data_IF_572397018855
#
_entry.id   IF_572397018855
#
_cell.length_a   1.000
_cell.length_b   1.000
_cell.length_c   1.000
_cell.angle_alpha   90.00
_cell.angle_beta   90.00
_cell.angle_gamma   90.00
#
_symmetry.space_group_name_H-M   'P 1'
#
loop_
_entity.id
_entity.type
_entity.pdbx_description
1 polymer ?
#
# COMPACT_ATOMS: atom_id res chain seq x y z
N UNK A 1 -3.76 3.08 -10.92
CA UNK A 1 -4.20 3.37 -8.85
C UNK A 1 -3.97 5.28 -8.94
N UNK A 2 -4.78 5.43 -8.18
CA UNK A 2 -4.59 6.94 -7.77
C UNK A 2 -4.50 6.94 -5.90
N UNK A 3 -3.93 7.75 -5.59
CA UNK A 3 -3.60 8.36 -4.67
C UNK A 3 -3.88 9.99 -4.31
N UNK A 4 -5.07 10.29 -3.15
CA UNK A 4 -5.18 11.88 -2.91
C UNK A 4 -4.84 11.90 -1.63
N UNK A 5 -4.59 12.71 -0.94
CA UNK A 5 -4.01 13.45 0.20
C UNK A 5 -4.71 14.74 0.42
N UNK A 6 -4.83 14.86 1.49
CA UNK A 6 -5.20 16.72 2.08
C UNK A 6 -4.86 16.40 3.52
N UNK A 7 -3.64 17.67 3.99
CA UNK A 7 -3.87 17.90 5.05
C UNK A 7 -5.02 18.45 6.15
N UNK A 8 -4.32 18.56 7.20
CA UNK A 8 -5.93 19.19 7.79
C UNK A 8 -6.77 20.58 7.26
N UNK A 9 -5.59 21.60 7.14
CA UNK A 9 -6.09 22.90 6.78
C UNK A 9 -6.77 23.09 4.67
N UNK A 10 -6.30 21.91 4.21
CA UNK A 10 -6.90 21.98 3.27
C UNK A 10 -7.78 20.14 2.64
N UNK A 11 -8.42 20.46 3.45
CA UNK A 11 -10.04 19.35 3.40
C UNK A 11 -9.47 17.96 3.87
N UNK A 12 -8.51 18.08 4.70
CA UNK A 12 -8.17 16.60 5.88
C UNK A 12 -9.19 15.36 5.33
N UNK A 13 -8.88 14.81 4.14
CA UNK A 13 -9.01 13.71 3.83
C UNK A 13 -8.43 12.59 2.69
N UNK A 14 -7.86 11.56 2.65
CA UNK A 14 -7.45 11.03 2.36
C UNK A 14 -7.88 9.73 1.20
N UNK A 15 -7.57 9.58 -0.23
CA UNK A 15 -8.04 8.05 -0.71
C UNK A 15 -7.13 7.55 -1.15
N UNK A 16 -7.35 6.37 -1.00
CA UNK A 16 -6.58 5.31 -1.97
C UNK A 16 -7.18 4.39 -2.87
N UNK A 17 -7.63 4.49 -4.48
CA UNK A 17 -8.10 3.79 -5.66
C UNK A 17 -7.40 2.68 -6.29
N UNK A 18 -8.37 1.81 -6.77
CA UNK A 18 -7.38 1.01 -7.23
C UNK A 18 -8.61 1.14 -8.63
N UNK A 19 -8.42 1.03 -10.03
CA UNK A 19 -9.67 1.57 -10.69
C UNK A 19 -10.09 2.35 -10.30
N UNK A 20 -12.05 1.39 -10.39
CA UNK A 20 -13.01 2.63 -9.36
C UNK A 20 -13.03 2.14 -8.07
N UNK A 21 -12.39 1.56 -7.36
CA UNK A 21 -12.47 0.95 -6.15
C UNK A 21 -11.85 1.63 -4.88
N UNK A 22 -12.42 2.60 -4.05
CA UNK A 22 -11.18 2.59 -2.86
C UNK A 22 -11.82 2.11 -1.62
N UNK A 23 -9.92 1.60 -1.07
CA UNK A 23 -10.37 0.91 -0.14
C UNK A 23 -11.51 1.68 1.39
N UNK A 24 -12.29 2.59 1.35
CA UNK A 24 -13.18 2.95 1.81
C UNK A 24 -13.02 4.31 3.50
N UNK A 25 -13.73 4.90 3.14
CA UNK A 25 -13.88 5.84 4.26
C UNK A 25 -13.60 5.59 5.48
N UNK A 26 -13.42 4.73 6.20
CA UNK A 26 -13.13 4.03 7.74
C UNK A 26 -11.99 3.74 7.53
N UNK A 27 -11.34 3.44 6.13
CA UNK A 27 -9.92 3.26 6.54
C UNK A 27 -9.19 4.26 7.13
N UNK A 28 -9.13 5.57 6.55
CA UNK A 28 -8.81 6.94 6.91
C UNK A 28 -9.02 7.36 7.87
N UNK A 29 -7.54 7.67 8.81
CA UNK A 29 -7.20 8.22 10.05
C UNK A 29 -6.13 9.20 9.87
N UNK A 30 -6.00 9.90 11.00
CA UNK A 30 -4.99 10.81 11.17
C UNK A 30 -3.69 10.25 10.43
N UNK A 31 -2.19 11.11 10.06
CA UNK A 31 -1.67 9.89 9.52
C UNK A 31 -0.73 9.93 8.72
N UNK A 32 0.03 8.88 8.28
CA UNK A 32 0.44 7.91 7.07
C UNK A 32 -1.11 6.81 6.48
N UNK A 33 -1.98 7.11 5.69
CA UNK A 33 -2.71 5.84 5.36
C UNK A 33 -1.85 4.77 4.54
N UNK A 34 -1.26 4.06 4.87
CA UNK A 34 -0.34 2.56 4.36
C UNK A 34 -1.37 1.69 3.47
N UNK A 35 -1.63 1.36 2.11
CA UNK A 35 -1.92 0.78 1.81
C UNK A 35 -0.97 -0.46 0.66
N UNK A 36 -0.97 -1.67 0.82
CA UNK A 36 0.12 -2.55 0.20
C UNK A 36 -0.72 -3.61 -0.58
N UNK A 37 -0.57 -3.18 -2.24
CA UNK A 37 -1.11 -4.28 -2.96
C UNK A 37 0.04 -5.17 -3.44
N UNK A 38 -0.75 -6.26 -4.25
CA UNK A 38 -0.54 -7.67 -4.88
C UNK A 38 0.14 -6.82 -6.19
N UNK A 39 1.15 -6.75 -6.62
CA UNK A 39 2.22 -6.20 -7.83
C UNK A 39 1.80 -7.27 -9.16
N UNK A 40 1.23 -8.16 -9.08
CA UNK A 40 0.51 -8.58 -10.22
C UNK A 40 -0.91 -8.53 -10.75
N UNK A 41 -1.52 -8.93 -9.69
CA UNK A 41 -3.50 -8.55 -9.93
C UNK A 41 -3.33 -7.04 -9.51
N UNK A 42 -2.38 -6.06 -8.85
CA UNK A 42 -2.91 -5.22 -8.38
C UNK A 42 -4.33 -4.11 -7.26
N UNK A 43 -4.63 -5.83 -6.95
CA UNK A 43 -5.44 -5.87 -6.06
C UNK A 43 -4.95 -5.57 -4.22
N UNK A 44 -5.65 -4.97 -3.38
CA UNK A 44 -4.77 -4.21 -1.87
C UNK A 44 -5.07 -5.69 -0.98
N UNK A 45 -3.78 -5.79 -0.41
CA UNK A 45 -3.82 -7.25 0.43
C UNK A 45 -3.52 -6.79 2.26
N UNK A 46 -3.15 -5.61 1.75
CA UNK A 46 -2.97 -5.20 3.13
C UNK A 46 -3.37 -3.56 3.58
N UNK A 47 -3.66 -3.16 4.26
CA UNK A 47 -4.00 -1.91 4.87
C UNK A 47 -3.77 -1.07 6.19
N UNK A 48 -3.28 -0.23 6.26
CA UNK A 48 -2.69 -0.08 8.04
C UNK A 48 -2.78 1.81 8.31
N UNK A 49 -3.23 2.61 9.27
CA UNK A 49 -2.77 3.53 9.50
C UNK A 49 -1.47 3.98 10.38
N UNK A 50 -0.81 5.31 10.39
CA UNK A 50 0.26 5.14 10.97
C UNK A 50 0.07 6.42 11.48
N UNK A 51 -0.28 7.21 13.15
CA UNK A 51 -0.44 8.20 12.94
C UNK A 51 0.87 8.82 13.97
N UNK A 52 1.68 9.39 12.77
CA UNK A 52 2.70 9.92 13.21
C UNK A 52 2.45 11.60 13.73
N UNK A 53 1.60 12.03 14.36
CA UNK A 53 1.12 12.60 15.08
C UNK A 53 1.91 12.23 16.77
N UNK A 54 1.51 10.98 16.64
CA UNK A 54 1.99 10.47 18.22
C UNK A 54 3.79 10.02 17.77
N UNK A 55 4.18 10.31 19.40
CA UNK A 55 5.51 9.58 18.94
C UNK A 55 5.70 8.00 19.08
N UNK A 56 6.67 7.28 18.97
CA UNK A 56 6.79 6.06 18.06
C UNK A 56 5.93 5.44 17.17
N UNK A 57 5.14 5.70 16.34
CA UNK A 57 4.44 5.13 15.41
C UNK A 57 5.20 5.64 13.94
N UNK A 58 6.20 6.32 13.89
CA UNK A 58 6.97 6.03 13.08
C UNK A 58 8.07 5.04 12.99
N UNK A 59 8.83 4.53 13.96
CA UNK A 59 9.69 3.54 14.01
C UNK A 59 8.74 2.10 13.39
N UNK A 60 7.36 2.07 14.07
CA UNK A 60 6.38 0.89 13.65
C UNK A 60 5.89 1.07 11.94
N UNK A 61 6.05 2.59 11.58
CA UNK A 61 5.68 2.72 10.20
C UNK A 61 7.22 1.86 9.21
N UNK A 62 8.43 2.29 9.50
CA UNK A 62 10.17 2.17 9.56
C UNK A 62 10.11 0.77 9.28
N UNK A 63 9.78 -0.25 10.47
CA UNK A 63 9.40 -1.18 10.55
C UNK A 63 8.71 -1.98 9.81
N UNK A 64 7.09 -1.61 9.53
CA UNK A 64 6.34 -2.28 8.85
C UNK A 64 6.91 -2.14 7.40
N UNK A 65 7.53 -1.27 6.76
CA UNK A 65 8.25 -1.50 5.63
C UNK A 65 8.83 -2.35 5.33
N UNK A 66 9.95 -2.30 6.37
CA UNK A 66 11.05 -3.18 5.84
C UNK A 66 11.17 -4.43 6.19
N UNK A 67 9.60 -4.76 6.64
CA UNK A 67 9.28 -6.42 6.45
C UNK A 67 8.60 -6.65 5.03
N UNK A 68 8.06 -5.86 4.67
CA UNK A 68 7.59 -6.02 3.08
C UNK A 68 8.63 -7.12 1.86
N UNK A 69 8.08 -7.83 1.11
CA UNK A 69 9.15 -8.58 0.50
C UNK A 69 9.39 -7.36 -0.88
N UNK A 70 10.72 -7.21 -0.86
CA UNK A 70 10.85 -6.43 -2.32
C UNK A 70 10.19 -6.77 -3.77
N UNK A 71 9.95 -4.95 -4.31
CA UNK A 71 8.85 -5.63 -5.12
C UNK A 71 7.52 -5.24 -4.74
N UNK A 72 6.90 -4.92 -4.03
CA UNK A 72 5.59 -4.68 -3.56
C UNK A 72 4.94 -3.11 -3.53
N UNK A 73 4.21 -3.40 -4.43
CA UNK A 73 3.50 -1.61 -4.41
C UNK A 73 2.95 -1.60 -3.08
N UNK A 74 3.09 -0.20 -2.70
CA UNK A 74 2.86 0.51 -1.92
C UNK A 74 2.40 1.90 -1.98
N UNK A 75 1.34 1.75 -1.68
CA UNK A 75 0.51 3.27 -1.78
C UNK A 75 0.34 4.01 -0.09
N UNK A 76 0.68 5.37 0.04
CA UNK A 76 0.75 5.81 1.08
C UNK A 76 0.14 7.90 0.84
N UNK A 77 -1.51 8.18 1.81
CA UNK A 77 -1.63 9.40 1.62
C UNK A 77 -1.83 9.89 3.36
N UNK A 78 -1.12 11.14 3.29
CA UNK A 78 -1.59 11.79 4.57
C UNK A 78 -2.93 12.51 5.06
N UNK A 79 -3.38 12.17 5.88
CA UNK A 79 -4.84 12.76 6.23
C UNK A 79 -4.44 13.65 7.56
N UNK A 80 -4.81 15.04 7.76
CA UNK A 80 -4.36 15.64 8.84
C UNK A 80 -3.22 16.29 9.31
N UNK A 81 -2.16 15.36 9.90
CA UNK A 81 -1.10 15.63 9.60
C UNK A 81 0.11 14.54 9.77
N UNK A 82 1.22 14.26 9.44
CA UNK A 82 2.26 12.87 9.21
C UNK A 82 2.99 13.42 9.91
N UNK A 83 3.82 14.80 10.07
CA UNK A 83 5.20 15.15 10.12
C UNK A 83 5.37 15.17 11.50
N UNK A 84 4.40 15.30 12.31
CA UNK A 84 5.26 16.22 13.89
C UNK A 84 6.31 15.64 14.68
N UNK A 85 6.18 14.06 14.62
CA UNK A 85 6.90 12.95 14.94
C UNK A 85 7.44 11.99 13.59
N UNK A 86 7.26 12.16 12.78
CA UNK A 86 7.85 11.55 11.78
C UNK A 86 9.71 11.80 11.69
N UNK A 87 10.07 10.49 12.01
CA UNK A 87 11.81 10.27 12.73
C UNK A 87 12.32 10.17 10.95
N UNK A 88 13.53 10.45 11.40
CA UNK A 88 14.86 10.30 10.01
C UNK A 88 14.50 8.77 9.39
N UNK A 89 14.28 7.27 10.16
CA UNK A 89 14.26 6.08 10.08
C UNK A 89 12.47 6.46 8.87
N UNK A 90 11.82 7.02 9.66
CA UNK A 90 10.62 6.90 8.67
C UNK A 90 10.50 7.78 7.45
N UNK A 91 11.47 9.12 7.52
CA UNK A 91 11.62 9.08 6.28
C UNK A 91 12.59 8.53 5.00
N UNK A 92 13.44 7.51 6.01
CA UNK A 92 14.25 6.46 5.22
C UNK A 92 13.25 5.34 4.26
N UNK A 93 12.73 4.89 5.57
CA UNK A 93 11.65 3.80 4.83
C UNK A 93 10.87 4.83 3.50
N UNK A 94 10.23 5.62 3.65
CA UNK A 94 9.79 6.44 2.29
C UNK A 94 10.87 6.76 1.47
N UNK A 95 11.76 6.60 1.35
CA UNK A 95 12.73 7.02 0.14
C UNK A 95 12.95 5.38 -0.08
N UNK A 96 13.38 4.60 0.62
CA UNK A 96 13.12 2.96 0.20
C UNK A 96 11.98 2.71 -0.66
N UNK A 97 10.95 3.38 -0.50
CA UNK A 97 9.93 2.99 -2.40
C UNK A 97 9.76 4.44 -3.40
N UNK A 98 10.76 4.61 -3.04
CA UNK A 98 11.45 5.65 -4.35
C UNK A 98 10.94 7.05 -3.83
N UNK A 99 10.31 7.59 -2.68
CA UNK A 99 9.85 9.07 -2.45
C UNK A 99 11.67 9.31 -2.87
N UNK A 100 11.31 10.81 -3.23
CA UNK A 100 12.07 12.03 -3.21
C UNK A 100 11.84 13.09 -2.51
N UNK A 101 10.70 13.30 -1.97
CA UNK A 101 9.97 15.14 -1.98
C UNK A 101 9.53 14.82 0.02
N UNK A 102 10.20 13.49 0.57
CA UNK A 102 9.83 13.13 1.77
C UNK A 102 10.44 14.33 2.90
N UNK A 103 11.41 14.46 2.55
CA UNK A 103 12.52 15.00 3.17
C UNK A 103 11.69 16.65 2.87
N UNK A 104 10.85 17.32 2.79
CA UNK A 104 10.12 18.80 2.59
C UNK A 104 9.03 18.45 2.80
N UNK A 105 8.94 17.59 3.60
CA UNK A 105 7.04 17.26 4.18
C UNK A 105 7.38 18.12 5.27
N UNK A 106 5.99 19.16 5.72
CA UNK A 106 5.95 20.38 6.82
C UNK A 106 4.76 19.50 7.49
N UNK A 107 4.57 19.78 8.78
CA UNK A 107 3.46 20.31 9.36
C UNK A 107 2.15 19.98 8.56
N UNK A 108 1.09 19.66 8.79
CA UNK A 108 0.08 19.41 7.93
C UNK A 108 0.10 19.54 6.25
N UNK A 109 1.03 19.28 6.05
CA UNK A 109 1.12 19.26 4.42
C UNK A 109 0.58 18.19 3.70
N UNK A 110 -0.24 18.07 2.63
CA UNK A 110 -0.77 17.13 1.82
C UNK A 110 0.68 16.45 1.38
N UNK A 111 0.50 15.03 1.44
CA UNK A 111 1.74 14.40 0.76
C UNK A 111 0.99 12.86 0.45
N UNK A 112 0.97 12.03 -1.17
CA UNK A 112 0.59 11.61 -1.58
C UNK A 112 1.55 10.49 -2.40
N UNK A 113 2.36 9.23 -2.42
CA UNK A 113 2.77 8.35 -3.27
C UNK A 113 2.30 7.27 -3.76
N UNK A 114 2.79 6.87 -4.58
CA UNK A 114 2.72 5.32 -4.95
C UNK A 114 4.30 4.80 -4.93
N UNK A 115 4.68 3.96 -4.32
CA UNK A 115 6.28 3.49 -4.62
C UNK A 115 5.86 2.13 -4.77
N UNK A 116 7.12 1.48 -4.67
CA UNK A 116 7.74 -0.36 -4.47
C UNK A 116 9.01 -0.08 -3.71
N UNK A 117 8.58 -1.15 -2.94
CA UNK A 117 9.61 -1.63 -2.04
C UNK A 117 11.08 -1.82 -2.51
N UNK A 118 11.92 -1.63 -2.19
CA UNK A 118 13.08 -1.47 -3.10
C UNK A 118 13.99 -0.44 -4.34
N UNK A 119 12.71 0.54 -4.14
CA UNK A 119 12.76 1.12 -5.55
C UNK A 119 14.12 2.27 -5.11
N UNK A 120 14.45 2.79 -5.76
CA UNK A 120 15.50 4.28 -5.94
C UNK A 120 14.59 5.21 -5.59
N UNK A 121 15.14 6.32 -4.71
CA UNK A 121 14.58 7.33 -4.55
C UNK A 121 14.12 8.61 -6.15
N UNK A 122 13.43 8.90 -6.27
CA UNK A 122 12.87 9.74 -7.14
C UNK A 122 11.84 9.19 -8.64
N UNK A 123 11.80 7.18 -7.94
CA UNK A 123 11.00 6.79 -9.14
C UNK A 123 9.69 6.71 -8.54
N UNK A 124 9.19 6.85 -7.67
CA UNK A 124 7.47 7.10 -7.51
C UNK A 124 7.17 7.73 -8.07
N UNK A 125 6.30 7.66 -7.81
CA UNK A 125 4.48 8.79 -8.38
C UNK A 125 4.45 9.57 -7.14
N UNK A 126 4.83 10.92 -6.90
CA UNK A 126 4.85 11.17 -5.96
C UNK A 126 4.61 12.40 -6.36
N UNK A 127 3.58 13.29 -5.38
CA UNK A 127 3.52 14.74 -5.12
C UNK A 127 3.41 15.05 -3.50
N UNK A 128 3.16 16.78 -3.11
CA UNK A 128 3.89 17.18 -2.42
C UNK A 128 3.22 18.68 -2.40
N UNK A 129 2.46 19.49 -1.43
CA UNK A 129 1.97 20.65 -1.43
C UNK A 129 1.54 20.82 0.31
N UNK A 130 1.63 22.09 0.60
CA UNK A 130 1.64 22.89 1.45
C UNK A 130 0.58 23.59 1.86
N UNK A 131 -0.26 23.89 0.77
CA UNK A 131 -1.21 24.66 0.31
C UNK A 131 -2.50 23.84 0.20
N UNK A 132 -2.85 23.30 -0.85
CA UNK A 132 -3.82 22.15 -1.05
C UNK A 132 -3.58 21.04 -1.21
N UNK A 133 -4.74 19.99 -1.57
CA UNK A 133 -4.88 18.98 -1.39
C UNK A 133 -4.21 18.21 -2.80
N UNK A 134 -3.56 17.22 -2.56
CA UNK A 134 -2.66 16.71 -3.71
C UNK A 134 -3.21 15.56 -4.33
N UNK A 135 -2.94 14.71 -5.68
CA UNK A 135 -3.87 13.24 -6.02
C UNK A 135 -2.24 13.39 -6.58
N UNK A 136 -1.31 12.07 -6.65
CA UNK A 136 -0.65 10.86 -7.62
C UNK A 136 -1.52 9.82 -8.45
N UNK A 137 -1.48 9.41 -9.70
CA UNK A 137 -1.65 8.68 -9.97
C UNK A 137 -0.32 7.48 -10.45
N UNK A 138 -0.64 5.93 -10.94
CA UNK A 138 0.38 5.11 -11.20
C UNK A 138 -0.39 4.19 -11.90
N UNK A 139 0.39 3.81 -13.34
CA UNK A 139 -0.45 2.49 -14.08
C UNK A 139 0.10 1.46 -13.60
N UNK A 140 -0.33 0.44 -13.07
CA UNK A 140 0.11 -0.86 -12.83
C UNK A 140 -0.52 -1.90 -13.54
N UNK A 141 0.46 -2.33 -14.86
CA UNK A 141 0.38 -2.92 -15.29
C UNK A 141 0.27 -4.35 -14.86
N UNK A 142 -1.37 -5.32 -14.83
CA UNK A 142 -1.05 -6.13 -14.10
C UNK A 142 -1.46 -7.29 -14.72
N UNK A 143 0.27 -8.25 -15.04
CA UNK A 143 0.53 -8.98 -15.66
C UNK A 143 -0.41 -10.16 -15.49
N UNK A 144 -0.96 -10.55 -16.37
CA UNK A 144 -2.07 -11.83 -16.06
C UNK A 144 -1.16 -13.54 -16.00
N UNK A 145 -0.80 -13.32 -15.48
CA UNK A 145 0.33 -14.28 -14.82
C UNK A 145 -0.34 -15.86 -15.11
N UNK A 146 -0.23 -16.27 -16.60
CA UNK A 146 -0.62 -18.06 -16.94
C UNK A 146 0.05 -18.74 -16.01
N UNK A 147 -0.67 -19.15 -14.45
CA UNK A 147 -0.46 -20.06 -13.77
C UNK A 147 -0.85 -21.42 -14.12
N UNK A 148 0.02 -22.27 -14.21
CA UNK A 148 -0.05 -23.87 -14.73
C UNK A 148 -1.23 -24.27 -13.59
N UNK A 149 -2.09 -24.67 -14.61
CA UNK A 149 -3.03 -25.80 -13.91
C UNK A 149 -2.78 -26.82 -13.63
N UNK A 150 -2.70 -26.95 -11.83
CA UNK A 150 -2.13 -28.68 -11.28
C UNK A 150 -3.48 -29.20 -11.01
N UNK A 151 -3.45 -30.39 -10.88
CA UNK A 151 -4.09 -31.25 -10.31
C UNK A 151 -4.06 -31.41 -8.94
N UNK A 152 -4.80 -31.11 -8.18
CA UNK A 152 -4.61 -31.77 -6.26
C UNK A 152 -5.71 -32.86 -6.61
N UNK A 153 -5.29 -34.13 -6.09
CA UNK A 153 -5.82 -35.63 -6.22
C UNK A 153 -5.66 -36.33 -4.83
N UNK A 154 -6.67 -36.16 -3.91
CA UNK A 154 -6.17 -36.69 -2.56
C UNK A 154 -7.10 -38.11 -2.72
N UNK A 155 -6.54 -39.12 -2.16
CA UNK A 155 -7.34 -40.35 -2.27
C UNK A 155 -7.01 -40.97 -0.67
N UNK A 156 -8.22 -41.62 -0.15
CA UNK A 156 -8.65 -41.92 1.24
C UNK A 156 -8.98 -43.75 0.56
N UNK A 157 -8.22 -44.29 1.12
CA UNK A 157 -8.39 -45.81 1.36
C UNK A 157 -8.98 -46.23 2.60
N UNK A 158 -10.31 -46.17 2.23
CA UNK A 158 -10.88 -47.27 3.60
C UNK A 158 -11.29 -48.07 3.09
N UNK A 159 -11.07 -49.65 3.65
CA UNK A 159 -11.61 -51.11 3.26
C UNK A 159 -13.13 -51.34 2.50
N UNK A 160 -13.00 -51.68 1.70
CA UNK A 160 -14.58 -52.14 1.08
C UNK A 160 -15.47 -51.16 0.62
N UNK A 161 -15.23 -49.52 0.94
CA UNK A 161 -16.47 -48.82 0.80
C UNK A 161 -16.46 -47.53 0.25
N UNK A 162 -15.22 -47.38 -0.68
CA UNK A 162 -15.33 -46.77 -1.73
C UNK A 162 -13.83 -45.41 -1.44
N UNK A 163 -13.37 -45.33 -3.11
CA UNK A 163 -12.58 -44.56 -3.12
C UNK A 163 -13.22 -42.63 -3.77
N UNK A 164 -13.49 -41.97 -2.98
CA UNK A 164 -13.66 -40.60 -3.53
C UNK A 164 -12.22 -39.75 -3.79
N UNK A 165 -12.93 -39.49 -5.53
CA UNK A 165 -11.38 -38.77 -5.74
C UNK A 165 -12.14 -37.27 -6.64
N UNK A 166 -11.89 -36.25 -5.55
CA UNK A 166 -12.81 -35.16 -5.50
C UNK A 166 -11.19 -34.45 -7.03
N UNK A 167 -11.72 -33.86 -7.89
CA UNK A 167 -10.59 -33.20 -8.82
C UNK A 167 -11.51 -31.71 -9.17
N UNK A 168 -10.68 -30.70 -8.15
CA UNK A 168 -11.19 -29.07 -8.80
C UNK A 168 -10.64 -28.78 -9.83
N UNK A 169 -11.28 -28.20 -10.43
CA UNK A 169 -10.75 -27.78 -11.77
C UNK A 169 -11.25 -26.14 -11.60
N UNK A 170 -9.88 -25.36 -11.31
CA UNK A 170 -9.82 -23.77 -11.25
C UNK A 170 -9.74 -23.06 -12.84
N UNK A 171 -11.40 -23.31 -13.49
CA UNK A 171 -11.38 -22.38 -13.99
C UNK A 171 -11.24 -20.89 -14.86
N UNK A 172 -10.33 -20.48 -15.45
CA UNK A 172 -9.91 -18.99 -15.65
C UNK A 172 -10.63 -17.94 -15.69
#
# INVERSE_FOLDING_TARGET
MQVSSAGYDHGNSASIRFNTQDLGENFYNRGLNVAVFDEFTGQPIFGTTFDTFNSGNSESFAQFISTLPPGRIVAIAIKDDANLNLSERGKRACKSLGSRLIDHLQFRSSWAIIGQTGAASGTAAEQLSHESAVTCSREITATKVKVPSFVVAVTSAGNNWGSLTVRKYLDN
#
